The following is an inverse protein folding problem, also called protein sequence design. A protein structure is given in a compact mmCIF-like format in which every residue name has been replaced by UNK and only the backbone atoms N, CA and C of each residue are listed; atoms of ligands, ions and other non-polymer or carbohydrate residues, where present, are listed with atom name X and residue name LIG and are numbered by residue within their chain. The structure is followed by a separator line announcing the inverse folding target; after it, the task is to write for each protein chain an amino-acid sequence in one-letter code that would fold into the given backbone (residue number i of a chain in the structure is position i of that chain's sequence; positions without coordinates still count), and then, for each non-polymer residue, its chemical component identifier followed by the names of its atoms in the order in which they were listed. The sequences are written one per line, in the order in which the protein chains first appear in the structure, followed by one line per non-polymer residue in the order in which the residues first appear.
data_IF_753745621050
#
_entry.id   IF_753745621050
#
_cell.length_a   1.000
_cell.length_b   1.000
_cell.length_c   1.000
_cell.angle_alpha   90.00
_cell.angle_beta   90.00
_cell.angle_gamma   90.00
#
_symmetry.space_group_name_H-M   'P 1'
#
loop_
_entity.id
_entity.type
_entity.pdbx_description
1 polymer ?
#
# COMPACT_ATOMS: atom_id res chain seq x y z
N UNK A 1 -15.14 -13.02 0.53
CA UNK A 1 -14.48 -13.03 1.58
C UNK A 1 -13.17 -12.24 0.86
N UNK A 2 -12.98 -11.12 0.82
CA UNK A 2 -11.54 -10.65 0.87
C UNK A 2 -10.44 -11.06 1.80
N UNK A 3 -9.39 -11.40 1.19
CA UNK A 3 -8.06 -11.92 1.81
C UNK A 3 -7.30 -11.01 2.59
N UNK A 4 -6.97 -10.62 3.73
CA UNK A 4 -6.10 -9.61 4.29
C UNK A 4 -4.82 -9.45 4.55
N UNK A 5 -3.93 -8.78 4.06
CA UNK A 5 -2.62 -9.23 3.50
C UNK A 5 -1.72 -8.08 4.37
N UNK A 6 -0.31 -8.18 4.91
CA UNK A 6 0.38 -7.16 5.58
C UNK A 6 1.38 -6.84 4.73
N UNK A 7 1.25 -5.46 4.31
CA UNK A 7 2.24 -5.00 4.01
C UNK A 7 3.30 -4.49 4.47
N UNK A 8 4.37 -4.85 4.35
CA UNK A 8 5.80 -4.76 5.02
C UNK A 8 6.84 -4.06 3.95
N UNK A 9 7.01 -3.82 2.60
CA UNK A 9 7.74 -3.33 1.76
C UNK A 9 7.17 -2.45 0.80
N UNK A 10 7.81 -1.36 0.31
CA UNK A 10 7.10 -1.08 -0.73
C UNK A 10 8.29 -0.87 -2.20
N UNK A 11 7.80 -0.30 -3.13
CA UNK A 11 9.04 0.11 -3.58
C UNK A 11 9.08 1.75 -4.74
N UNK A 12 9.31 2.96 -4.29
CA UNK A 12 9.51 3.66 -4.31
C UNK A 12 10.06 4.05 -5.67
N UNK A 13 9.43 5.17 -6.77
CA UNK A 13 9.75 5.88 -7.35
C UNK A 13 10.75 7.24 -7.10
N UNK A 14 11.28 7.72 -7.98
CA UNK A 14 11.71 9.12 -8.13
C UNK A 14 11.39 10.02 -8.20
N UNK A 15 10.11 9.86 -8.42
CA UNK A 15 8.59 11.11 -8.69
C UNK A 15 8.66 12.12 -7.21
N UNK A 16 8.91 13.47 -7.36
CA UNK A 16 8.55 14.04 -6.16
C UNK A 16 7.21 14.21 -5.96
N UNK A 17 6.09 13.78 -6.88
CA UNK A 17 4.85 13.50 -5.73
C UNK A 17 4.48 12.52 -4.80
N UNK A 18 4.20 12.80 -3.73
CA UNK A 18 4.50 11.53 -2.56
C UNK A 18 2.82 10.70 -2.86
N UNK A 19 1.83 11.08 -3.44
CA UNK A 19 0.92 9.82 -4.66
C UNK A 19 1.05 9.13 -5.63
N UNK A 20 2.07 9.67 -6.89
CA UNK A 20 2.56 8.85 -7.35
C UNK A 20 4.34 8.30 -7.41
N UNK A 21 4.96 7.92 -5.27
CA UNK A 21 6.02 7.59 -5.34
C UNK A 21 5.69 6.05 -5.02
N UNK A 22 4.76 5.59 -4.96
CA UNK A 22 4.59 3.81 -4.72
C UNK A 22 4.72 3.20 -5.94
N UNK A 23 5.24 2.60 -6.30
CA UNK A 23 5.38 1.78 -7.66
C UNK A 23 4.61 0.56 -7.17
N UNK A 24 4.98 -0.62 -6.14
CA UNK A 24 4.61 -1.51 -5.44
C UNK A 24 4.31 -1.91 -4.62
N UNK A 25 3.53 -2.49 -3.74
CA UNK A 25 3.77 -3.63 -2.09
C UNK A 25 3.83 -4.44 -2.51
N UNK A 26 4.32 -4.72 -1.30
CA UNK A 26 4.79 -6.52 -1.03
C UNK A 26 4.91 -6.82 0.63
N UNK A 27 5.05 -7.79 0.55
CA UNK A 27 4.65 -8.62 1.97
C UNK A 27 5.14 -9.89 1.82
N UNK A 28 4.78 -11.05 3.43
CA UNK A 28 5.14 -11.71 3.77
C UNK A 28 3.45 -12.52 3.89
N UNK A 29 3.31 -13.51 3.28
CA UNK A 29 1.32 -14.04 3.48
C UNK A 29 1.84 -15.08 4.29
N UNK A 30 1.01 -15.73 5.28
CA UNK A 30 1.04 -16.18 6.47
C UNK A 30 1.62 -17.67 6.33
N UNK A 31 2.09 -18.16 5.43
CA UNK A 31 2.54 -19.34 4.70
C UNK A 31 4.26 -18.98 4.90
N UNK A 32 4.84 -18.05 5.08
CA UNK A 32 5.83 -17.52 4.35
C UNK A 32 6.33 -16.88 3.31
N UNK A 33 5.40 -17.11 2.39
CA UNK A 33 5.70 -16.58 1.01
C UNK A 33 6.15 -15.32 0.42
N UNK A 34 6.83 -14.70 -0.24
CA UNK A 34 7.06 -13.34 -0.41
C UNK A 34 5.30 -13.10 -1.37
N UNK A 35 5.13 -12.06 -1.79
CA UNK A 35 3.64 -11.49 -2.50
C UNK A 35 4.21 -9.85 -2.88
N UNK A 36 4.17 -9.85 -4.00
CA UNK A 36 4.77 -8.30 -4.56
C UNK A 36 3.22 -7.83 -5.59
N UNK A 37 3.13 -6.82 -5.52
CA UNK A 37 1.84 -6.35 -6.39
C UNK A 37 2.27 -4.92 -6.87
N UNK A 38 2.05 -4.53 -7.86
CA UNK A 38 1.90 -3.38 -8.13
C UNK A 38 1.05 -2.33 -8.12
N UNK A 39 1.29 -0.94 -7.63
CA UNK A 39 -0.08 0.01 -6.92
C UNK A 39 -1.29 -0.34 -7.23
N UNK A 40 -1.44 -0.20 -8.92
CA UNK A 40 -2.51 -0.38 -9.97
C UNK A 40 -3.43 -1.72 -9.99
N UNK A 41 -2.40 -3.00 -9.53
CA UNK A 41 -3.03 -4.28 -9.24
C UNK A 41 -3.69 -3.93 -7.88
N UNK A 42 -2.90 -3.32 -6.82
CA UNK A 42 -2.99 -3.74 -5.52
C UNK A 42 -4.44 -2.82 -5.38
N UNK A 43 -4.38 -1.58 -5.81
CA UNK A 43 -5.77 -0.42 -6.17
C UNK A 43 -6.62 -1.52 -6.85
N UNK A 44 -6.89 -2.14 -7.85
CA UNK A 44 -7.85 -2.75 -8.59
C UNK A 44 -8.16 -4.17 -7.72
N UNK A 45 -7.07 -4.74 -6.44
CA UNK A 45 -8.14 -6.29 -5.72
C UNK A 45 -8.41 -5.55 -4.35
N UNK A 46 -8.21 -4.23 -4.18
CA UNK A 46 -9.67 -3.28 -3.31
C UNK A 46 -10.82 -3.08 -3.51
N UNK A 47 -10.98 -2.55 -4.88
CA UNK A 47 -12.04 -2.07 -5.87
C UNK A 47 -12.70 -3.26 -6.01
N UNK A 48 -12.22 -4.68 -6.41
CA UNK A 48 -12.86 -5.96 -6.66
C UNK A 48 -13.18 -6.68 -5.52
N UNK A 49 -12.70 -5.82 -3.97
CA UNK A 49 -13.04 -6.61 -2.97
C UNK A 49 -12.32 -8.11 -2.52
N UNK A 50 -11.38 -8.43 -3.40
CA UNK A 50 -10.70 -9.26 -3.66
C UNK A 50 -9.60 -9.34 -2.58
N UNK A 51 -9.09 -7.95 -2.10
CA UNK A 51 -8.02 -8.19 -1.54
C UNK A 51 -7.98 -6.89 -0.31
N UNK A 52 -7.70 -6.86 0.98
CA UNK A 52 -7.65 -6.05 1.90
C UNK A 52 -6.14 -5.54 2.35
N UNK A 53 -5.66 -4.70 2.57
CA UNK A 53 -4.09 -4.34 3.07
C UNK A 53 -4.17 -3.56 4.09
N UNK A 54 -3.30 -4.02 4.87
CA UNK A 54 -2.51 -3.37 6.25
C UNK A 54 -1.58 -2.88 6.38
N UNK A 55 -1.05 -1.83 7.31
CA UNK A 55 0.63 -2.03 8.02
C UNK A 55 0.68 -2.31 9.53
N UNK A 56 1.30 -2.41 10.17
CA UNK A 56 1.66 -2.47 11.38
C UNK A 56 2.67 -1.23 11.38
N UNK A 57 2.50 -0.65 11.77
CA UNK A 57 3.56 0.83 12.03
C UNK A 57 3.63 0.86 14.09
N UNK A 58 4.58 0.47 14.57
CA UNK A 58 4.80 0.62 15.92
C UNK A 58 3.58 0.07 17.13
N UNK A 59 3.31 -1.34 16.23
CA UNK A 59 2.34 -2.09 17.25
C UNK A 59 0.96 -1.69 16.84
N UNK A 60 0.60 -0.83 15.66
CA UNK A 60 -0.47 -0.54 15.49
C UNK A 60 -0.65 -1.01 14.45
N UNK A 61 -2.05 -1.77 14.07
CA UNK A 61 -2.98 -1.93 13.20
C UNK A 61 -3.29 -0.33 11.64
N UNK A 62 -3.19 -0.46 10.74
CA UNK A 62 -3.69 0.76 10.09
C UNK A 62 -3.80 0.51 8.75
N UNK A 63 -5.19 0.35 7.88
CA UNK A 63 -5.27 -0.08 7.21
C UNK A 63 -5.31 0.60 6.13
N UNK A 64 -4.86 0.22 4.71
CA UNK A 64 -4.32 0.49 3.64
C UNK A 64 -5.77 0.93 2.37
N UNK A 65 -6.00 1.71 2.17
CA UNK A 65 -7.30 3.08 1.17
C UNK A 65 -6.81 3.50 0.23
N UNK A 66 -7.38 3.48 -0.41
CA UNK A 66 -7.35 4.11 -2.04
C UNK A 66 -7.47 5.70 -1.41
N UNK A 67 -6.77 6.71 -1.96
CA UNK A 67 -6.50 7.79 -2.03
C UNK A 67 -6.56 8.64 -3.58
N UNK A 68 -7.31 9.44 -3.42
CA UNK A 68 -7.64 10.26 -5.15
C UNK A 68 -6.76 11.27 -4.41
N UNK A 69 -5.64 11.65 -6.15
CA UNK A 69 -5.45 12.88 -5.59
C UNK A 69 -5.79 14.39 -6.15
N UNK A 70 -5.39 15.16 -5.56
CA UNK A 70 -5.94 16.36 -6.37
C UNK A 70 -6.30 16.59 -8.21
N UNK A 71 -5.70 15.65 -8.51
CA UNK A 71 -5.76 15.44 -10.13
C UNK A 71 -6.59 14.12 -10.31
N UNK A 72 -7.36 13.65 -9.56
CA UNK A 72 -8.08 12.30 -10.14
C UNK A 72 -7.26 11.10 -9.64
N UNK A 73 -6.32 11.31 -9.81
CA UNK A 73 -5.18 10.15 -9.80
C UNK A 73 -5.76 9.19 -8.17
N UNK A 74 -5.66 7.23 -8.27
CA UNK A 74 -5.98 6.72 -7.70
C UNK A 74 -4.50 6.59 -7.09
N UNK A 75 -4.19 6.49 -5.31
CA UNK A 75 -2.97 5.65 -5.08
C UNK A 75 -3.38 5.33 -3.57
N UNK A 76 -2.25 4.71 -3.19
CA UNK A 76 -2.55 3.97 -1.74
C UNK A 76 -1.76 5.08 -0.96
N UNK A 77 -2.73 4.87 0.38
CA UNK A 77 -2.39 5.62 1.42
C UNK A 77 -2.64 4.97 2.96
N UNK A 78 -2.50 4.92 4.13
CA UNK A 78 -3.10 4.35 5.28
C UNK A 78 -4.72 5.22 5.75
N UNK A 79 -5.51 4.25 6.05
CA UNK A 79 -6.23 5.42 6.79
C UNK A 79 -5.93 6.94 7.80
N UNK A 80 -4.52 6.31 8.85
CA UNK A 80 -4.41 7.52 9.41
C UNK A 80 -3.64 8.52 8.61
N UNK A 81 -2.94 8.18 7.38
CA UNK A 81 -2.79 9.21 6.77
C UNK A 81 -3.19 10.27 6.65
N UNK A 82 -2.78 11.49 6.72
CA UNK A 82 -3.37 13.07 5.55
C UNK A 82 -3.68 12.84 4.22
N UNK A 83 -3.35 13.78 3.54
CA UNK A 83 -3.52 13.90 2.35
C UNK A 83 -2.28 12.50 1.52
N UNK A 84 -1.45 12.45 2.50
CA UNK A 84 0.12 11.86 1.61
C UNK A 84 0.14 10.63 2.31
N UNK A 85 0.67 9.70 1.90
CA UNK A 85 0.80 8.15 2.18
C UNK A 85 2.03 7.78 3.00
N UNK A 86 2.37 8.73 4.35
CA UNK A 86 3.50 9.15 5.25
C UNK A 86 3.65 7.36 5.73
N UNK A 87 2.89 6.62 6.26
CA UNK A 87 2.95 4.99 6.40
C UNK A 87 3.51 4.09 5.34
N UNK A 88 3.24 4.08 4.59
CA UNK A 88 3.89 3.82 3.81
C UNK A 88 5.21 3.94 2.99
N UNK A 89 4.97 5.19 3.15
CA UNK A 89 6.20 5.55 2.12
C UNK A 89 8.02 5.37 3.91
N UNK A 90 7.01 5.21 4.61
CA UNK A 90 8.62 4.91 5.62
C UNK A 90 8.95 3.51 5.71
N UNK A 91 8.10 2.45 4.95
CA UNK A 91 8.43 1.30 5.12
C UNK A 91 10.06 1.17 4.07
N UNK A 92 10.24 -0.21 4.37
CA UNK A 92 11.61 -0.34 3.21
C UNK A 92 11.66 -0.94 1.64
N UNK A 93 12.54 -0.71 0.85
CA UNK A 93 12.54 -1.45 -0.28
C UNK A 93 11.87 -2.73 -0.03
N UNK A 94 11.49 -3.09 -1.30
CA UNK A 94 11.06 -4.98 -1.48
C UNK A 94 12.44 -5.54 -2.45
N UNK A 95 12.54 -6.09 -2.02
CA UNK A 95 13.79 -7.20 -2.88
C UNK A 95 12.89 -7.43 -4.03
#
# INVERSE_FOLDING_TARGET
MATKHEVKCINKTDRPNPHERIRAIGGVNADGTNWKLSQQDAIRGIEDGKWSFYVSVRGQIVNVIIGISRYGNKYLKTEADGEQPNNLLSLYECA
#
